data_IF_380257332851
#
_entry.id   IF_380257332851
#
_cell.length_a   1.000
_cell.length_b   1.000
_cell.length_c   1.000
_cell.angle_alpha   90.00
_cell.angle_beta   90.00
_cell.angle_gamma   90.00
#
_symmetry.space_group_name_H-M   'P 1'
#
loop_
_entity.id
_entity.type
_entity.pdbx_description
1 polymer ?
#
# COMPACT_ATOMS: atom_id res chain seq x y z
N UNK A 1 10.22 -6.93 -14.13
CA UNK A 1 10.30 -4.88 -13.97
C UNK A 1 12.34 -5.20 -13.73
N UNK A 2 12.62 -3.52 -14.12
CA UNK A 2 13.92 -3.57 -13.31
C UNK A 2 13.77 -2.93 -11.77
N UNK A 3 15.07 -3.47 -11.33
CA UNK A 3 15.12 -2.99 -9.99
C UNK A 3 14.89 -1.25 -9.91
N UNK A 4 15.81 -1.05 -10.64
CA UNK A 4 16.55 0.90 -10.72
C UNK A 4 15.11 1.51 -10.96
N UNK A 5 14.51 0.91 -11.91
CA UNK A 5 13.48 1.93 -12.22
C UNK A 5 11.98 1.91 -11.66
N UNK A 6 12.20 0.45 -10.53
CA UNK A 6 10.94 0.28 -9.69
C UNK A 6 11.17 1.24 -8.35
N UNK A 7 12.46 1.20 -8.17
CA UNK A 7 12.81 2.34 -6.59
C UNK A 7 12.77 3.74 -7.24
N UNK A 8 13.17 4.20 -8.41
CA UNK A 8 12.97 5.77 -9.10
C UNK A 8 11.34 5.85 -8.82
N UNK A 9 10.51 4.98 -9.23
CA UNK A 9 8.83 5.39 -9.32
C UNK A 9 8.46 5.41 -7.93
N UNK A 10 8.91 3.99 -7.09
CA UNK A 10 8.63 4.01 -5.45
C UNK A 10 8.53 5.46 -4.75
N UNK A 11 9.96 6.18 -5.18
CA UNK A 11 10.11 7.15 -4.77
C UNK A 11 9.49 8.22 -4.88
N UNK A 12 9.37 8.24 -6.10
CA UNK A 12 8.68 9.47 -6.71
C UNK A 12 6.79 9.45 -6.30
N UNK A 13 6.09 7.95 -6.39
CA UNK A 13 4.87 7.85 -5.52
C UNK A 13 4.65 8.27 -4.11
N UNK A 14 6.19 8.08 -3.49
CA UNK A 14 5.89 8.50 -2.02
C UNK A 14 6.46 9.80 -1.35
N UNK A 15 7.00 10.95 -2.79
CA UNK A 15 7.00 11.67 -2.61
C UNK A 15 5.97 12.63 -3.06
N UNK A 16 5.01 12.18 -3.98
CA UNK A 16 3.47 12.65 -4.41
C UNK A 16 2.34 12.76 -2.89
N UNK A 17 2.47 11.21 -2.60
CA UNK A 17 1.77 11.25 -1.44
C UNK A 17 2.51 11.70 -0.10
N UNK A 18 3.51 12.75 -0.73
CA UNK A 18 3.91 13.55 0.98
C UNK A 18 4.36 12.76 1.96
N UNK A 19 5.01 11.49 1.73
CA UNK A 19 5.30 10.53 2.72
C UNK A 19 6.31 11.01 3.38
N UNK A 20 7.12 10.29 4.63
CA UNK A 20 7.90 10.45 5.54
C UNK A 20 8.64 10.25 4.98
N UNK A 21 10.23 10.69 4.51
CA UNK A 21 11.65 9.94 4.15
C UNK A 21 11.85 8.87 4.58
N UNK A 22 11.81 8.76 5.69
CA UNK A 22 11.95 7.07 6.53
C UNK A 22 11.20 6.00 6.01
N UNK A 23 10.25 6.23 5.19
CA UNK A 23 9.23 4.88 4.36
C UNK A 23 10.46 4.40 3.16
N UNK A 24 11.05 5.15 2.49
CA UNK A 24 11.44 4.90 1.24
C UNK A 24 12.89 4.65 1.96
N UNK A 25 13.64 4.98 2.80
CA UNK A 25 14.94 4.62 3.42
C UNK A 25 14.60 2.86 3.71
N UNK A 26 13.35 2.62 4.23
CA UNK A 26 12.72 1.26 5.08
C UNK A 26 12.92 0.88 3.86
N UNK A 27 12.22 1.26 2.83
CA UNK A 27 11.97 0.55 1.59
C UNK A 27 13.12 -0.36 0.82
N UNK A 28 13.97 0.52 0.89
CA UNK A 28 15.30 0.21 0.00
C UNK A 28 16.05 -0.77 0.74
N UNK A 29 15.95 -1.03 2.12
CA UNK A 29 16.34 -1.73 2.80
C UNK A 29 15.34 -3.34 2.90
N UNK A 30 14.09 -3.07 2.12
CA UNK A 30 13.43 -4.52 2.49
C UNK A 30 12.62 -3.83 3.33
N UNK A 31 12.55 -3.55 4.16
CA UNK A 31 11.35 -3.16 5.51
C UNK A 31 10.04 -2.60 4.65
N UNK A 32 8.77 -3.30 4.51
CA UNK A 32 7.92 -2.59 4.60
C UNK A 32 6.98 -1.40 5.56
N UNK A 33 6.47 -0.28 5.30
CA UNK A 33 6.08 0.34 6.46
C UNK A 33 3.84 0.08 6.05
N UNK A 34 3.64 0.23 7.53
CA UNK A 34 1.72 0.53 6.92
C UNK A 34 1.35 1.97 7.43
N UNK A 35 0.34 2.51 7.48
CA UNK A 35 -0.11 3.61 8.13
C UNK A 35 -1.47 2.73 8.92
N UNK A 36 -1.89 3.08 9.80
CA UNK A 36 -3.34 3.14 10.20
C UNK A 36 -4.06 4.14 9.92
N UNK A 37 -5.40 3.85 10.75
CA UNK A 37 -6.56 5.03 10.20
C UNK A 37 -6.24 6.62 10.90
N UNK A 38 -5.07 7.19 11.61
CA UNK A 38 -4.62 7.75 11.84
C UNK A 38 -3.58 8.75 10.92
N UNK A 39 -2.94 7.88 10.17
CA UNK A 39 -1.87 7.86 9.63
C UNK A 39 -0.59 7.75 10.47
N UNK A 40 -0.87 6.96 11.57
CA UNK A 40 0.42 6.63 11.94
C UNK A 40 1.66 5.49 11.69
N UNK A 41 3.05 5.84 11.27
CA UNK A 41 3.23 5.08 10.79
C UNK A 41 4.12 4.14 11.44
N UNK A 42 4.27 2.71 10.90
CA UNK A 42 4.27 1.74 12.01
C UNK A 42 5.30 0.73 10.46
N UNK A 43 6.58 -0.40 11.48
CA UNK A 43 6.86 -1.49 10.35
C UNK A 43 6.21 -2.44 10.43
N UNK A 44 6.04 -3.02 9.31
CA UNK A 44 5.19 -4.70 9.23
C UNK A 44 5.94 -5.38 9.80
N UNK A 45 5.31 -6.11 10.39
CA UNK A 45 6.25 -7.14 11.52
C UNK A 45 5.84 -8.64 10.76
N UNK A 46 6.22 -9.60 10.41
CA UNK A 46 6.39 -10.60 9.57
C UNK A 46 5.47 -11.83 10.52
N UNK A 47 5.67 -11.70 11.82
CA UNK A 47 5.33 -12.77 12.53
C UNK A 47 3.92 -12.17 12.82
N UNK A 48 3.64 -10.65 13.09
CA UNK A 48 1.94 -10.44 13.69
C UNK A 48 1.26 -10.02 12.16
N UNK A 49 1.59 -9.96 10.90
CA UNK A 49 0.88 -9.43 9.99
C UNK A 49 1.37 -10.83 8.69
N UNK A 50 1.72 -12.09 9.10
CA UNK A 50 2.42 -13.10 8.16
C UNK A 50 1.38 -13.72 6.72
N UNK A 51 -0.06 -12.74 6.80
CA UNK A 51 -1.60 -12.92 6.19
C UNK A 51 -0.92 -12.16 5.07
N UNK A 52 -0.99 -11.22 5.60
CA UNK A 52 -0.47 -10.00 4.81
C UNK A 52 1.29 -10.01 4.00
N UNK A 53 1.85 -10.75 4.39
CA UNK A 53 3.13 -11.03 4.20
C UNK A 53 3.00 -11.91 2.67
N UNK A 54 1.98 -13.08 2.93
CA UNK A 54 1.32 -13.92 2.23
C UNK A 54 1.01 -13.15 0.66
N UNK A 55 0.44 -12.71 1.28
CA UNK A 55 -0.34 -11.27 -0.04
C UNK A 55 0.39 -10.87 -0.40
N UNK A 56 1.26 -9.90 -0.30
CA UNK A 56 2.49 -9.41 -1.19
C UNK A 56 3.08 -10.16 -1.60
N UNK A 57 3.54 -11.35 -1.09
CA UNK A 57 4.32 -12.79 -1.70
C UNK A 57 3.88 -13.09 -3.02
N UNK A 58 2.27 -13.35 -2.77
CA UNK A 58 1.67 -13.76 -3.98
C UNK A 58 1.33 -12.51 -4.97
N UNK A 59 1.31 -10.94 -4.63
CA UNK A 59 1.42 -9.90 -5.49
C UNK A 59 2.75 -10.28 -6.84
N UNK A 60 3.70 -10.39 -5.80
CA UNK A 60 5.43 -10.60 -6.26
C UNK A 60 5.50 -11.39 -7.51
N UNK A 61 5.07 -12.65 -7.28
CA UNK A 61 5.16 -14.05 -7.35
C UNK A 61 4.24 -14.42 -9.04
N UNK A 62 3.32 -14.11 -8.84
CA UNK A 62 1.92 -14.70 -9.51
C UNK A 62 1.37 -13.63 -10.46
N UNK A 63 1.22 -12.38 -9.85
CA UNK A 63 1.34 -11.20 -10.31
C UNK A 63 2.02 -10.07 -10.78
N UNK A 64 3.13 -10.09 -10.48
CA UNK A 64 4.12 -9.61 -10.71
C UNK A 64 3.85 -8.11 -10.72
N UNK A 65 3.44 -7.80 -9.39
CA UNK A 65 3.61 -6.13 -9.24
C UNK A 65 4.13 -5.98 -7.50
N UNK A 66 5.19 -4.91 -7.29
CA UNK A 66 5.85 -4.88 -5.90
C UNK A 66 5.19 -3.36 -5.05
N UNK A 67 4.95 -4.50 -4.09
CA UNK A 67 4.04 -3.81 -2.84
C UNK A 67 4.93 -3.20 -2.32
N UNK A 68 5.07 -1.26 -2.17
CA UNK A 68 5.79 -0.10 -1.78
C UNK A 68 5.59 0.19 -0.31
N UNK A 69 4.02 -0.34 -0.03
CA UNK A 69 3.30 0.71 1.27
C UNK A 69 2.29 -0.30 1.76
N UNK A 70 1.31 -0.07 2.50
CA UNK A 70 0.25 -0.94 2.98
C UNK A 70 -0.83 0.69 3.91
N UNK A 71 -2.15 0.48 3.72
CA UNK A 71 -2.74 1.28 4.63
C UNK A 71 -3.46 0.09 5.45
N UNK A 72 -3.65 0.53 6.88
CA UNK A 72 -4.48 -0.75 7.82
C UNK A 72 -5.77 -0.28 7.82
N UNK A 73 -6.87 -0.59 7.53
CA UNK A 73 -8.13 -0.52 8.03
C UNK A 73 -8.92 -0.76 8.90
N UNK A 74 -9.85 -0.43 9.57
CA UNK A 74 -10.93 -1.28 10.50
C UNK A 74 -12.09 -0.41 9.91
N UNK A 75 -13.10 -1.43 10.44
CA UNK A 75 -14.28 -1.10 9.65
C UNK A 75 -15.36 -2.40 11.10
N UNK A 76 -15.54 -0.99 11.57
CA UNK A 76 -16.96 -2.16 12.38
C UNK A 76 -17.85 -2.58 11.71
N UNK A 77 -18.58 -3.90 11.58
CA UNK A 77 -19.21 -4.71 10.91
C UNK A 77 -20.55 -5.42 12.08
N UNK A 78 -21.46 -4.71 12.39
CA UNK A 78 -22.07 -5.61 13.81
C UNK A 78 -21.17 -5.13 14.98
N UNK A 79 -21.24 -6.50 15.56
CA UNK A 79 -20.30 -6.48 16.65
C UNK A 79 -19.16 -7.23 16.49
N UNK A 80 -18.33 -6.89 15.00
CA UNK A 80 -17.26 -7.22 14.79
C UNK A 80 -16.13 -6.12 13.88
N UNK A 81 -14.78 -6.92 14.25
CA UNK A 81 -14.20 -5.62 13.29
C UNK A 81 -13.66 -6.19 12.34
N UNK A 82 -13.95 -5.83 11.41
CA UNK A 82 -13.74 -6.02 10.18
C UNK A 82 -12.09 -5.50 10.17
N UNK A 83 -11.07 -6.23 9.39
CA UNK A 83 -9.42 -5.42 9.40
C UNK A 83 -8.89 -5.65 7.65
N UNK A 84 -8.63 -4.95 6.64
CA UNK A 84 -8.35 -4.47 5.71
C UNK A 84 -6.99 -3.60 5.45
N UNK A 85 -6.05 -4.25 4.56
CA UNK A 85 -5.12 -3.48 4.35
C UNK A 85 -5.25 -3.35 2.68
N UNK A 86 -4.60 -1.99 2.60
CA UNK A 86 -4.60 -1.63 1.02
C UNK A 86 -3.37 -1.42 0.48
N UNK A 87 -2.72 -2.62 0.07
CA UNK A 87 -1.31 -2.75 -0.35
C UNK A 87 -1.21 -1.98 -1.60
N UNK A 88 -0.49 -0.96 -1.55
CA UNK A 88 0.18 0.01 -2.68
C UNK A 88 1.09 -0.36 -3.23
N UNK A 89 0.90 -0.78 -5.07
CA UNK A 89 1.82 -1.52 -5.47
C UNK A 89 2.25 -0.33 -6.72
N UNK A 90 3.60 -0.49 -6.94
CA UNK A 90 4.33 -0.44 -8.89
C UNK A 90 3.59 -1.71 -9.67
N UNK A 91 3.11 -1.23 -10.27
CA UNK A 91 2.75 -2.72 -11.88
C UNK A 91 3.18 -2.07 -13.11
N UNK A 92 2.71 -2.47 -14.21
CA UNK A 92 2.82 -2.21 -15.32
C UNK A 92 3.69 -0.22 -15.75
N UNK A 93 4.77 -0.63 -16.23
CA UNK A 93 5.37 0.62 -16.36
C UNK A 93 4.53 1.50 -17.91
N UNK A 94 3.54 0.92 -18.13
CA UNK A 94 2.82 1.78 -19.41
C UNK A 94 1.79 2.96 -18.65
N UNK A 95 1.72 2.49 -17.16
CA UNK A 95 0.31 3.09 -16.23
C UNK A 95 0.66 3.63 -15.48
N UNK A 96 2.44 4.09 -14.86
CA UNK A 96 3.02 4.37 -14.32
C UNK A 96 2.38 6.41 -14.17
N UNK A 97 2.26 6.68 -15.89
CA UNK A 97 2.25 8.63 -15.64
C UNK A 97 0.42 8.32 -15.17
N UNK A 98 -0.32 7.80 -15.64
CA UNK A 98 -1.47 7.52 -14.94
C UNK A 98 -2.09 7.64 -14.04
N UNK A 99 -1.07 6.62 -13.22
CA UNK A 99 -0.87 6.16 -11.42
C UNK A 99 -0.61 7.21 -10.54
N UNK A 100 0.55 8.24 -11.24
CA UNK A 100 0.45 8.89 -10.86
C UNK A 100 -0.05 10.35 -10.50
N UNK A 101 -0.46 10.82 -11.80
CA UNK A 101 -1.96 11.70 -12.01
C UNK A 101 -3.24 11.41 -11.05
N UNK A 102 -3.13 10.45 -11.06
CA UNK A 102 -4.49 9.97 -10.11
C UNK A 102 -4.02 10.44 -8.30
N UNK A 103 -2.76 9.90 -7.96
CA UNK A 103 -2.20 9.78 -7.21
C UNK A 103 -2.37 12.20 -6.64
N UNK A 104 -2.05 12.36 -7.75
CA UNK A 104 -2.14 14.26 -7.29
C UNK A 104 -3.75 14.43 -7.04
N UNK A 105 -4.39 13.89 -8.16
CA UNK A 105 -5.76 13.55 -7.55
C UNK A 105 -6.65 13.16 -6.08
N UNK A 106 -5.49 12.39 -5.53
CA UNK A 106 -6.16 11.71 -3.95
C UNK A 106 -6.56 10.38 -4.25
N UNK A 107 -6.29 9.91 -5.39
CA UNK A 107 -6.73 8.46 -5.68
C UNK A 107 -5.19 7.30 -6.17
N UNK A 108 -5.86 6.56 -5.66
CA UNK A 108 -4.50 5.58 -5.72
C UNK A 108 -5.04 4.01 -6.03
N UNK A 109 -4.26 3.18 -7.35
CA UNK A 109 -4.51 2.03 -6.74
C UNK A 109 -3.94 1.00 -6.36
N UNK A 110 -4.71 -0.15 -5.37
CA UNK A 110 -4.05 -0.85 -4.43
C UNK A 110 -4.74 -2.12 -4.53
N UNK A 111 -4.19 -3.36 -3.89
CA UNK A 111 -4.74 -4.46 -3.59
C UNK A 111 -5.41 -4.34 -2.10
N UNK A 112 -6.81 -4.59 -2.52
CA UNK A 112 -6.95 -4.54 -1.13
C UNK A 112 -7.52 -5.53 -0.60
N UNK A 113 -6.58 -5.96 0.17
CA UNK A 113 -6.75 -7.54 1.58
C UNK A 113 -7.70 -7.27 2.59
N UNK A 114 -8.76 -8.47 2.32
CA UNK A 114 -9.94 -8.46 3.61
C UNK A 114 -9.45 -9.39 4.36
N UNK A 115 -8.93 -8.84 5.57
CA UNK A 115 -8.39 -10.42 5.76
C UNK A 115 -9.61 -11.39 6.99
N UNK A 116 -11.18 -10.74 7.06
CA UNK A 116 -11.89 -11.70 7.28
C UNK A 116 -12.33 -12.62 6.40
N UNK A 117 -12.55 -11.53 4.89
CA UNK A 117 -13.01 -12.97 3.75
C UNK A 117 -12.04 -12.62 2.80
N UNK A 118 -11.44 -13.44 2.27
CA UNK A 118 -9.72 -13.55 1.39
C UNK A 118 -11.00 -13.45 0.10
N UNK A 119 -12.35 -13.80 -0.30
CA UNK A 119 -13.06 -14.09 -1.73
C UNK A 119 -13.35 -12.52 -1.90
N UNK A 120 -13.45 -11.72 -1.12
CA UNK A 120 -13.69 -10.20 -0.95
C UNK A 120 -12.31 -9.38 -1.46
N UNK A 121 -11.32 -10.05 -1.90
CA UNK A 121 -10.26 -9.40 -1.67
C UNK A 121 -10.41 -8.98 -3.33
N UNK A 122 -9.49 -7.40 -3.68
CA UNK A 122 -9.41 -7.42 -5.19
C UNK A 122 -8.78 -6.43 -5.36
N UNK A 123 -8.34 -5.74 -6.52
CA UNK A 123 -7.54 -4.59 -7.08
C UNK A 123 -8.49 -3.71 -7.36
N UNK A 124 -8.55 -2.35 -7.25
CA UNK A 124 -9.04 -1.20 -7.03
C UNK A 124 -8.39 0.29 -7.05
N UNK A 125 -9.51 1.08 -6.94
CA UNK A 125 -8.79 2.27 -6.88
C UNK A 125 -9.45 2.85 -5.42
N UNK A 126 -8.76 3.28 -4.61
CA UNK A 126 -9.18 4.12 -3.33
C UNK A 126 -9.01 5.46 -3.12
N UNK A 127 -9.74 5.93 -2.83
CA UNK A 127 -9.32 7.49 -2.12
C UNK A 127 -8.46 7.54 -0.72
N UNK A 128 -7.73 8.68 -0.87
CA UNK A 128 -6.82 8.18 -0.23
C UNK A 128 -6.17 9.92 0.86
N UNK A 129 -5.41 10.18 1.21
CA UNK A 129 -4.96 11.53 1.79
C UNK A 129 -3.83 11.77 2.76
N UNK A 130 -2.77 12.47 2.34
CA UNK A 130 -1.42 12.37 3.09
C UNK A 130 -2.05 12.72 4.60
N UNK A 131 -1.25 12.67 5.50
CA UNK A 131 -1.30 12.67 7.07
C UNK A 131 -0.57 12.50 7.77
N UNK A 132 0.21 13.87 8.94
CA UNK A 132 1.37 13.44 9.59
C UNK A 132 2.94 12.40 8.59
N UNK A 133 2.69 12.39 7.51
CA UNK A 133 4.13 11.89 6.77
C UNK A 133 3.38 10.58 7.04
N UNK A 134 2.63 10.28 7.16
CA UNK A 134 1.88 9.01 6.21
C UNK A 134 0.60 9.24 5.38
N UNK A 135 -0.04 8.15 4.84
CA UNK A 135 -1.21 8.11 3.94
C UNK A 135 -2.42 7.42 5.32
N UNK A 136 -3.59 8.08 4.91
CA UNK A 136 -5.06 7.42 5.26
C UNK A 136 -5.72 7.05 4.08
N UNK A 137 -6.86 6.15 4.05
CA UNK A 137 -7.78 5.86 3.58
C UNK A 137 -8.90 6.69 3.50
N UNK A 138 -9.34 7.26 2.36
CA UNK A 138 -10.40 8.45 2.71
C UNK A 138 -11.88 7.53 2.07
N UNK A 139 -11.77 6.75 0.61
CA UNK A 139 -12.76 5.98 0.41
C UNK A 139 -12.03 4.84 0.17
#
# INVERSE_FOLDING_TARGET
>A
MNNEKILAEVEERLNLLKMHPNVFDDYKKGVLNYTDINGGLYWLDKEKNHDVFDKIKMLKEDIGVEVYHAIRTLYKVDKDIMEMWSLLYVGDEEDWEQDKEAIKDNITYAYVYNSFDDYLSEFGSIGIRPIFGGVMRAS
#
